data_IF_617202770808
#
_entry.id   IF_617202770808
#
_cell.length_a   1.000
_cell.length_b   1.000
_cell.length_c   1.000
_cell.angle_alpha   90.00
_cell.angle_beta   90.00
_cell.angle_gamma   90.00
#
_symmetry.space_group_name_H-M   'P 1'
#
loop_
_entity.id
_entity.type
_entity.pdbx_description
1 polymer ?
#
# COMPACT_ATOMS: atom_id res chain seq x y z
N UNK A 1 32.38 -25.37 24.47
CA UNK A 1 31.56 -24.75 23.82
C UNK A 1 30.96 -23.86 23.62
N UNK A 2 30.89 -22.50 23.44
CA UNK A 2 30.21 -20.85 23.76
C UNK A 2 29.25 -20.47 22.79
N UNK A 3 28.69 -20.39 22.81
CA UNK A 3 27.45 -20.17 21.61
C UNK A 3 27.63 -18.34 21.92
N UNK A 4 28.01 -18.22 20.63
CA UNK A 4 27.66 -16.44 20.50
C UNK A 4 26.14 -16.23 20.08
N UNK A 5 25.42 -15.58 20.42
CA UNK A 5 24.11 -14.97 19.97
C UNK A 5 24.81 -13.75 19.04
N UNK A 6 24.56 -13.52 18.03
CA UNK A 6 24.29 -12.30 16.99
C UNK A 6 23.31 -11.86 16.99
N UNK A 7 23.32 -10.67 17.78
CA UNK A 7 22.16 -9.89 18.04
C UNK A 7 22.27 -8.93 16.52
N UNK A 8 21.53 -9.14 15.50
CA UNK A 8 21.62 -7.96 14.52
C UNK A 8 20.85 -6.99 14.95
N UNK A 9 21.35 -5.94 15.24
CA UNK A 9 20.72 -4.35 15.11
C UNK A 9 20.47 -4.11 14.22
N UNK A 10 19.33 -3.95 13.98
CA UNK A 10 18.58 -3.47 12.49
C UNK A 10 18.57 -1.78 12.94
N UNK A 11 19.34 -0.95 12.34
CA UNK A 11 19.42 0.15 12.09
C UNK A 11 18.32 0.82 11.23
N UNK A 12 17.28 1.34 11.89
CA UNK A 12 16.22 1.67 11.51
C UNK A 12 16.43 3.39 11.72
N UNK A 13 16.66 3.76 9.94
CA UNK A 13 16.88 5.35 9.87
C UNK A 13 15.56 5.87 9.83
N UNK A 14 15.35 6.37 11.05
CA UNK A 14 14.50 7.34 11.78
C UNK A 14 14.25 8.75 10.99
N UNK A 15 14.30 9.04 9.25
CA UNK A 15 13.40 10.07 8.70
C UNK A 15 12.47 10.55 9.90
N UNK A 16 12.58 11.90 10.59
CA UNK A 16 11.69 12.51 11.09
C UNK A 16 11.21 13.57 9.97
N UNK A 17 10.40 13.16 9.37
CA UNK A 17 9.23 14.05 9.02
C UNK A 17 8.20 14.22 9.68
N UNK A 18 7.51 15.53 9.93
CA UNK A 18 6.25 15.68 10.17
C UNK A 18 5.76 14.43 10.46
N UNK A 19 5.01 14.12 11.73
CA UNK A 19 3.98 13.25 12.02
C UNK A 19 3.27 12.74 10.83
N UNK A 20 3.57 11.63 10.38
CA UNK A 20 2.95 10.97 9.11
C UNK A 20 2.51 9.86 10.40
N UNK A 21 1.08 9.61 11.17
CA UNK A 21 0.99 8.63 12.03
C UNK A 21 1.55 7.05 11.21
N UNK A 22 1.77 6.79 11.87
CA UNK A 22 2.66 5.84 11.06
C UNK A 22 1.82 4.46 10.74
N UNK A 23 1.27 4.08 9.72
CA UNK A 23 0.81 2.79 9.38
C UNK A 23 1.90 1.93 9.55
N UNK A 24 0.48 0.94 9.89
CA UNK A 24 1.01 -0.79 10.55
C UNK A 24 2.34 -1.26 9.76
N UNK A 25 3.15 -2.26 10.55
CA UNK A 25 3.91 -2.67 9.92
C UNK A 25 3.70 -4.21 9.30
N UNK A 26 3.90 -4.83 8.39
CA UNK A 26 4.27 -5.70 7.84
C UNK A 26 4.69 -6.74 8.61
N UNK A 27 4.16 -7.99 8.99
CA UNK A 27 4.95 -9.10 9.81
C UNK A 27 4.40 -10.35 9.15
N UNK A 28 5.86 -11.27 9.19
CA UNK A 28 4.84 -13.10 8.74
C UNK A 28 5.26 -13.73 9.77
N UNK A 29 4.22 -14.65 10.33
CA UNK A 29 4.64 -15.49 11.50
C UNK A 29 3.80 -17.05 10.70
N UNK A 30 4.78 -18.13 11.34
CA UNK A 30 4.19 -20.01 11.13
C UNK A 30 3.35 -19.92 11.89
N UNK A 31 2.25 -20.46 10.17
CA UNK A 31 0.84 -20.66 11.01
C UNK A 31 0.68 -21.33 12.55
N UNK A 32 -0.46 -21.13 12.79
CA UNK A 32 -1.18 -21.32 13.84
C UNK A 32 -2.75 -20.25 14.01
N UNK A 33 -3.37 -20.65 14.16
CA UNK A 33 -4.20 -20.15 14.74
C UNK A 33 -4.42 -19.58 16.08
N UNK A 34 -4.30 -17.92 15.86
CA UNK A 34 -4.14 -17.63 17.35
C UNK A 34 -4.83 -17.38 18.71
N UNK A 35 -5.03 -17.37 19.86
CA UNK A 35 -5.69 -17.81 21.05
C UNK A 35 -6.50 -16.40 21.55
N UNK A 36 -6.55 -15.58 20.37
CA UNK A 36 -7.22 -14.71 20.90
C UNK A 36 -6.79 -13.61 19.77
N UNK A 37 -7.79 -12.13 20.07
CA UNK A 37 -7.69 -11.08 19.81
C UNK A 37 -8.01 -10.47 17.87
N UNK A 38 -7.79 -10.04 17.19
CA UNK A 38 -8.52 -9.57 15.83
C UNK A 38 -7.86 -10.31 14.83
N UNK A 39 -8.42 -11.29 14.25
CA UNK A 39 -8.42 -12.30 13.00
C UNK A 39 -8.63 -11.54 11.77
N UNK A 40 -8.36 -12.05 10.37
CA UNK A 40 -8.92 -11.98 8.95
C UNK A 40 -8.70 -13.47 8.17
N UNK A 41 -10.04 -13.77 8.01
CA UNK A 41 -9.85 -15.11 7.09
C UNK A 41 -10.52 -14.86 5.99
N UNK A 42 -9.45 -15.63 5.28
CA UNK A 42 -10.30 -15.43 3.31
C UNK A 42 -11.21 -16.83 3.36
N UNK A 43 -12.30 -16.36 2.49
CA UNK A 43 -13.45 -17.71 2.89
C UNK A 43 -13.95 -17.70 1.05
N UNK A 44 -13.80 -19.12 0.77
CA UNK A 44 -14.00 -19.75 -0.80
C UNK A 44 -15.97 -20.01 -0.47
N UNK A 45 -16.55 -19.59 -1.83
CA UNK A 45 -18.11 -19.80 -1.71
C UNK A 45 -18.56 -20.86 -1.82
N UNK A 46 -19.68 -20.79 -0.73
CA UNK A 46 -20.20 -22.10 0.01
C UNK A 46 -19.33 -22.65 1.32
N UNK A 47 -18.70 -21.45 1.86
CA UNK A 47 -18.14 -21.76 3.15
C UNK A 47 -17.74 -23.22 3.79
N UNK A 48 -16.82 -23.75 3.87
CA UNK A 48 -16.46 -24.58 3.13
C UNK A 48 -15.98 -25.24 4.64
N UNK A 49 -16.00 -26.67 5.17
CA UNK A 49 -16.26 -27.64 5.99
C UNK A 49 -14.53 -27.98 6.31
N UNK A 50 -13.86 -27.51 5.83
CA UNK A 50 -12.40 -27.52 5.85
C UNK A 50 -11.17 -26.10 5.87
N UNK A 51 -9.84 -26.59 5.86
CA UNK A 51 -9.37 -25.34 5.98
C UNK A 51 -9.62 -24.52 7.14
N UNK A 52 -8.71 -22.99 6.85
CA UNK A 52 -8.64 -22.00 7.73
C UNK A 52 -10.08 -22.06 8.31
N UNK A 53 -11.31 -21.78 7.67
CA UNK A 53 -12.40 -21.49 8.33
C UNK A 53 -12.77 -22.16 9.43
N UNK A 54 -12.62 -23.32 8.92
CA UNK A 54 -12.71 -24.59 9.70
C UNK A 54 -11.98 -25.07 11.00
N UNK A 55 -10.84 -24.42 11.03
CA UNK A 55 -9.99 -24.42 12.36
C UNK A 55 -10.26 -23.59 13.14
N UNK A 56 -10.46 -22.39 12.42
CA UNK A 56 -11.23 -21.36 13.56
C UNK A 56 -12.44 -21.50 14.10
N UNK A 57 -13.30 -22.06 13.47
CA UNK A 57 -14.80 -22.35 14.02
C UNK A 57 -14.89 -23.84 14.48
N UNK A 58 -13.49 -24.60 14.80
CA UNK A 58 -13.33 -25.30 15.83
C UNK A 58 -12.96 -24.91 17.25
N UNK A 59 -12.07 -23.63 17.25
CA UNK A 59 -11.64 -22.89 18.30
C UNK A 59 -12.87 -22.31 18.83
N UNK A 60 -13.70 -21.67 17.94
CA UNK A 60 -14.88 -20.66 18.10
C UNK A 60 -15.82 -21.59 19.20
N UNK A 61 -15.81 -22.88 18.98
CA UNK A 61 -16.83 -23.82 19.31
C UNK A 61 -17.82 -24.02 18.52
N UNK A 62 -18.27 -23.73 17.18
CA UNK A 62 -18.68 -23.92 16.27
C UNK A 62 -19.61 -22.51 16.61
N UNK A 63 -18.97 -21.26 17.35
CA UNK A 63 -20.01 -19.82 17.49
C UNK A 63 -19.65 -19.25 16.07
N UNK A 64 -18.69 -19.33 14.93
CA UNK A 64 -17.92 -18.98 13.40
C UNK A 64 -18.97 -19.06 12.72
N UNK A 65 -19.40 -20.66 12.39
CA UNK A 65 -20.52 -20.81 11.80
C UNK A 65 -22.07 -20.27 11.83
N UNK A 66 -22.26 -20.78 12.99
CA UNK A 66 -23.94 -20.11 13.66
C UNK A 66 -23.65 -18.58 13.12
N UNK A 67 -22.67 -17.70 13.52
CA UNK A 67 -23.00 -16.50 13.38
C UNK A 67 -23.08 -16.28 11.74
N UNK A 68 -21.99 -16.83 11.14
CA UNK A 68 -22.00 -16.76 9.55
C UNK A 68 -23.39 -17.68 8.54
N UNK A 69 -24.39 -18.41 9.53
CA UNK A 69 -25.59 -18.90 8.96
C UNK A 69 -26.26 -17.79 9.41
N UNK A 70 -26.42 -17.60 10.49
CA UNK A 70 -27.54 -16.30 11.04
C UNK A 70 -27.33 -14.96 9.90
N UNK A 71 -26.49 -14.67 9.20
CA UNK A 71 -26.34 -13.25 8.62
C UNK A 71 -26.47 -14.09 6.52
N UNK A 72 -26.53 -15.36 6.38
CA UNK A 72 -26.74 -15.98 5.34
C UNK A 72 -25.31 -15.36 4.60
N UNK A 73 -24.42 -15.03 5.18
CA UNK A 73 -22.97 -14.71 4.40
C UNK A 73 -22.26 -15.89 3.64
N UNK A 74 -22.32 -15.91 2.22
CA UNK A 74 -21.21 -17.21 1.45
C UNK A 74 -20.28 -17.34 0.84
N UNK A 75 -19.75 -16.26 1.25
CA UNK A 75 -18.27 -16.29 0.77
C UNK A 75 -18.26 -15.68 -0.39
N UNK A 76 -18.87 -15.15 -1.46
CA UNK A 76 -19.39 -14.39 -2.61
C UNK A 76 -17.97 -13.48 -2.86
N UNK A 77 -17.76 -13.32 -4.28
CA UNK A 77 -16.65 -12.22 -4.34
C UNK A 77 -17.08 -11.04 -3.57
N UNK A 78 -15.70 -10.42 -3.19
CA UNK A 78 -16.24 -9.29 -2.32
C UNK A 78 -17.34 -9.05 -1.41
N UNK A 79 -17.68 -10.28 -1.42
CA UNK A 79 -18.34 -10.03 0.56
C UNK A 79 -17.40 -9.98 1.70
N UNK A 80 -18.01 -9.00 2.63
CA UNK A 80 -17.39 -8.92 3.66
C UNK A 80 -17.83 -8.82 4.76
N UNK A 81 -17.92 -10.13 5.88
CA UNK A 81 -18.15 -10.00 6.99
C UNK A 81 -17.64 -9.45 7.80
N UNK A 82 -18.16 -9.03 9.18
CA UNK A 82 -17.61 -7.82 10.35
C UNK A 82 -17.91 -8.89 11.53
N UNK A 83 -17.29 -9.45 12.32
CA UNK A 83 -17.92 -10.29 13.65
C UNK A 83 -16.93 -10.05 14.80
N UNK A 84 -17.75 -8.82 15.59
CA UNK A 84 -17.43 -8.40 16.61
C UNK A 84 -17.57 -9.21 17.93
N UNK A 85 -16.59 -9.93 18.88
CA UNK A 85 -17.24 -10.44 20.00
C UNK A 85 -17.05 -12.11 19.76
N UNK A 86 -17.07 -12.63 19.05
CA UNK A 86 -16.59 -14.25 18.71
C UNK A 86 -15.74 -15.12 19.49
N UNK A 87 -15.98 -15.20 20.45
CA UNK A 87 -15.37 -15.86 21.55
C UNK A 87 -14.46 -16.92 21.21
N UNK A 88 -13.03 -16.93 20.95
CA UNK A 88 -11.88 -16.35 21.74
C UNK A 88 -11.42 -14.93 21.41
N UNK A 89 -12.19 -14.55 20.38
CA UNK A 89 -11.45 -13.49 19.34
C UNK A 89 -12.33 -12.24 19.57
N UNK A 90 -11.57 -11.10 19.59
CA UNK A 90 -12.10 -9.60 19.66
C UNK A 90 -12.97 -9.42 18.75
N UNK A 91 -12.61 -10.03 17.22
CA UNK A 91 -13.20 -9.29 16.45
C UNK A 91 -12.53 -10.43 15.56
N UNK A 92 -13.48 -10.79 14.58
CA UNK A 92 -13.03 -12.00 13.10
C UNK A 92 -13.78 -10.74 11.62
N UNK A 93 -13.07 -11.11 10.69
CA UNK A 93 -12.95 -9.83 9.47
C UNK A 93 -13.04 -11.50 8.41
N UNK A 94 -14.25 -11.93 7.72
CA UNK A 94 -14.33 -12.94 6.92
C UNK A 94 -14.50 -11.78 5.48
N UNK A 95 -13.33 -12.62 4.44
CA UNK A 95 -13.53 -12.06 3.21
C UNK A 95 -13.79 -13.29 2.12
N UNK A 96 -14.86 -12.63 1.58
CA UNK A 96 -15.59 -14.04 0.18
C UNK A 96 -14.42 -13.87 -0.85
N UNK A 97 -14.21 -15.20 -1.37
CA UNK A 97 -13.12 -14.99 -2.31
C UNK A 97 -13.94 -15.52 -3.47
N UNK A 98 -15.07 -15.57 -3.49
CA UNK A 98 -15.69 -16.32 -4.31
C UNK A 98 -15.41 -17.98 -4.98
N UNK A 99 -16.67 -18.27 -6.17
CA UNK A 99 -15.51 -19.75 -6.55
C UNK A 99 -14.83 -19.80 -7.83
N UNK A 100 -14.04 -18.86 -7.77
CA UNK A 100 -12.87 -18.51 -8.99
C UNK A 100 -11.93 -19.14 -8.24
N UNK A 101 -10.89 -19.40 -9.23
CA UNK A 101 -9.57 -19.66 -9.29
C UNK A 101 -8.66 -18.51 -8.01
N UNK A 102 -8.16 -18.83 -7.08
CA UNK A 102 -7.39 -17.94 -6.23
C UNK A 102 -6.24 -17.19 -7.38
N UNK A 103 -5.89 -16.16 -7.79
CA UNK A 103 -5.39 -15.36 -8.20
C UNK A 103 -4.52 -14.43 -7.70
N UNK A 104 -3.38 -14.27 -7.95
CA UNK A 104 -2.44 -12.93 -7.29
C UNK A 104 -3.41 -11.78 -6.84
N UNK A 105 -4.18 -11.20 -8.12
CA UNK A 105 -5.19 -9.75 -8.11
C UNK A 105 -6.34 -10.48 -6.78
N UNK A 106 -6.95 -11.51 -6.70
CA UNK A 106 -7.90 -11.35 -5.74
C UNK A 106 -6.99 -11.16 -4.43
N UNK A 107 -5.90 -12.35 -4.67
CA UNK A 107 -4.98 -12.18 -3.06
C UNK A 107 -5.09 -10.64 -2.76
N UNK A 108 -4.32 -9.80 -3.37
CA UNK A 108 -4.09 -8.69 -3.25
C UNK A 108 -5.46 -7.31 -2.95
N UNK A 109 -6.66 -7.65 -3.75
CA UNK A 109 -7.88 -7.74 -2.87
C UNK A 109 -8.42 -8.06 -1.60
N UNK A 110 -8.61 -8.64 -1.43
CA UNK A 110 -8.47 -9.59 -0.23
C UNK A 110 -7.30 -8.74 1.01
N UNK A 111 -6.37 -8.55 1.17
CA UNK A 111 -5.05 -8.33 1.57
C UNK A 111 -5.42 -6.93 1.96
N UNK A 112 -5.71 -6.22 0.75
CA UNK A 112 -6.56 -4.45 1.03
C UNK A 112 -7.78 -4.12 1.62
N UNK A 113 -9.08 -5.51 1.28
CA UNK A 113 -9.73 -5.18 2.28
C UNK A 113 -9.72 -5.06 3.71
N UNK A 114 -8.77 -5.93 4.05
CA UNK A 114 -8.01 -6.09 5.60
C UNK A 114 -7.28 -5.29 5.85
N UNK A 115 -6.50 -4.53 5.29
CA UNK A 115 -5.70 -3.33 5.28
C UNK A 115 -6.85 -1.84 5.84
N UNK A 116 -7.96 -1.82 5.08
CA UNK A 116 -8.77 -1.08 5.15
C UNK A 116 -9.74 -1.32 6.11
N UNK A 117 -9.85 -2.09 6.61
CA UNK A 117 -10.76 -2.60 7.80
C UNK A 117 -9.82 -2.56 9.13
N UNK A 118 -7.83 -2.83 9.29
CA UNK A 118 -7.05 -2.30 9.76
C UNK A 118 -6.89 -1.17 10.48
N UNK A 119 -6.97 -0.20 9.22
CA UNK A 119 -6.72 1.41 9.27
C UNK A 119 -8.03 1.95 10.31
N UNK A 120 -9.00 1.07 10.33
CA UNK A 120 -10.17 2.14 11.60
C UNK A 120 -9.85 1.11 12.52
N UNK A 121 -9.51 -0.15 12.62
CA UNK A 121 -9.33 -0.78 14.00
C UNK A 121 -8.16 -0.09 14.94
N UNK A 122 -8.73 -0.36 16.33
CA UNK A 122 -8.18 0.01 17.97
C UNK A 122 -6.93 -1.33 17.90
N UNK A 123 -7.25 -2.39 17.70
CA UNK A 123 -6.33 -3.14 17.87
C UNK A 123 -4.81 -2.96 17.30
N UNK A 124 -4.06 -3.61 18.25
CA UNK A 124 -2.62 -2.95 17.59
C UNK A 124 -2.15 -3.88 17.02
N UNK A 125 -3.06 -5.52 16.69
CA UNK A 125 -2.61 -6.75 15.97
C UNK A 125 -3.71 -6.96 15.46
N UNK A 126 -3.32 -6.92 13.73
CA UNK A 126 -4.57 -8.01 12.93
C UNK A 126 -3.93 -9.02 12.64
N UNK A 127 -4.21 -9.83 12.77
CA UNK A 127 -3.76 -10.95 11.98
C UNK A 127 -4.74 -12.03 10.75
N UNK A 128 -3.97 -11.48 9.56
CA UNK A 128 -4.36 -12.58 8.17
C UNK A 128 -3.95 -14.17 8.39
N UNK A 129 -4.77 -15.03 8.56
CA UNK A 129 -4.89 -16.21 8.26
C UNK A 129 -4.43 -17.00 6.73
N UNK A 130 -3.95 -17.73 6.06
CA UNK A 130 -3.43 -18.04 5.36
C UNK A 130 -2.51 -19.62 5.56
N UNK A 131 -3.49 -20.61 5.00
CA UNK A 131 -2.58 -21.84 4.70
C UNK A 131 -2.24 -22.64 3.19
N UNK A 132 -1.86 -21.06 2.55
CA UNK A 132 -1.41 -21.39 1.12
C UNK A 132 0.11 -21.30 1.14
N UNK A 133 0.69 -20.86 0.34
CA UNK A 133 1.95 -21.05 -0.65
C UNK A 133 2.33 -19.50 -0.13
N UNK A 134 3.64 -19.61 -0.22
CA UNK A 134 4.80 -18.28 0.59
C UNK A 134 3.83 -17.07 -0.54
N UNK A 135 4.06 -16.81 -1.52
CA UNK A 135 3.87 -15.90 -3.08
C UNK A 135 2.37 -15.75 -2.76
N UNK A 136 1.73 -16.38 -2.67
CA UNK A 136 0.21 -15.75 -2.30
C UNK A 136 0.27 -15.16 -0.86
N UNK A 137 0.85 -15.61 -0.14
CA UNK A 137 1.29 -14.70 1.36
C UNK A 137 1.67 -13.38 1.53
N UNK A 138 2.38 -13.68 0.43
CA UNK A 138 3.30 -12.39 -0.06
C UNK A 138 2.13 -11.19 -0.54
N UNK A 139 1.22 -11.58 -1.31
CA UNK A 139 0.60 -11.03 -2.34
C UNK A 139 -0.93 -10.82 -1.44
N UNK A 140 -0.66 -11.25 -0.25
CA UNK A 140 -2.13 -10.64 0.65
C UNK A 140 -1.48 -9.68 1.67
N UNK A 141 -0.12 -9.80 1.93
CA UNK A 141 0.81 -8.92 2.47
C UNK A 141 0.71 -7.33 1.78
N UNK A 142 1.45 -7.74 0.78
CA UNK A 142 0.91 -5.97 -0.49
C UNK A 142 -0.08 -5.85 -0.57
N UNK A 143 -1.09 -6.25 -1.10
CA UNK A 143 -2.54 -5.45 -0.86
C UNK A 143 -2.96 -5.03 0.58
N UNK A 144 -2.47 -5.83 1.74
CA UNK A 144 -2.60 -5.08 3.16
C UNK A 144 -2.08 -3.46 3.42
N UNK A 145 -0.89 -3.73 2.96
CA UNK A 145 0.32 -2.30 2.99
C UNK A 145 -0.82 -1.32 2.19
N UNK A 146 -1.02 -1.84 0.62
CA UNK A 146 -1.86 -0.76 0.30
C UNK A 146 -2.90 -0.27 0.38
N UNK A 147 -3.68 -1.21 1.05
CA UNK A 147 -5.31 -0.71 1.56
C UNK A 147 -5.19 -0.01 2.98
N UNK A 148 -4.41 0.22 3.76
CA UNK A 148 -3.90 0.41 5.02
C UNK A 148 -3.98 2.08 4.93
N UNK A 149 -3.35 2.66 3.49
CA UNK A 149 -3.35 3.86 3.41
C UNK A 149 -4.27 4.92 3.67
N UNK A 150 -3.76 5.92 4.63
CA UNK A 150 -4.58 7.48 4.47
C UNK A 150 -3.67 8.46 4.51
N UNK A 151 -4.11 9.21 3.37
CA UNK A 151 -3.02 10.85 3.46
C UNK A 151 -4.06 11.73 5.17
N UNK A 152 -3.10 11.99 6.02
CA UNK A 152 -3.62 12.66 7.01
C UNK A 152 -2.86 13.85 7.61
N UNK A 153 -1.66 14.25 6.34
CA UNK A 153 -0.88 15.27 6.86
C UNK A 153 -1.53 16.84 7.64
N UNK A 154 -2.83 16.73 6.17
CA UNK A 154 -3.92 18.28 6.94
C UNK A 154 -5.29 17.84 8.06
N UNK A 155 -5.11 17.12 8.38
CA UNK A 155 -6.21 16.46 9.26
C UNK A 155 -5.65 17.15 10.78
N UNK A 156 -6.35 18.39 11.17
CA UNK A 156 -5.87 19.13 12.32
C UNK A 156 -6.70 18.59 13.63
N UNK A 157 -8.26 18.34 13.20
CA UNK A 157 -8.51 17.93 14.01
C UNK A 157 -8.70 16.93 14.96
N UNK A 158 -8.84 16.73 16.30
CA UNK A 158 -8.67 15.66 16.60
C UNK A 158 -9.54 13.97 16.46
N UNK A 159 -10.91 15.04 16.63
CA UNK A 159 -12.33 14.23 16.02
C UNK A 159 -12.51 13.33 14.98
N UNK A 160 -11.45 14.38 14.05
CA UNK A 160 -11.41 13.93 12.67
C UNK A 160 -10.22 12.65 11.94
N UNK A 161 -9.44 12.49 13.08
CA UNK A 161 -8.49 11.34 13.92
C UNK A 161 -9.20 10.35 13.31
N UNK A 162 -9.17 9.33 12.40
CA UNK A 162 -9.48 8.34 12.61
C UNK A 162 -8.42 7.01 13.71
N UNK A 163 -9.06 6.53 14.13
CA UNK A 163 -8.45 5.75 15.44
C UNK A 163 -7.54 5.12 14.48
N UNK A 164 -6.30 5.41 14.03
CA UNK A 164 -5.22 4.41 13.46
C UNK A 164 -4.43 4.16 14.19
N UNK A 165 -4.80 2.88 14.27
CA UNK A 165 -3.83 2.02 15.36
C UNK A 165 -2.45 2.06 15.03
N UNK A 166 -1.43 2.55 15.79
CA UNK A 166 -0.33 1.91 15.68
C UNK A 166 -0.11 0.53 16.06
N UNK A 167 0.52 -0.22 15.10
CA UNK A 167 0.45 -1.82 15.45
C UNK A 167 1.14 -2.42 14.57
N UNK A 168 0.87 -3.64 14.28
CA UNK A 168 1.08 -4.74 12.94
C UNK A 168 -0.23 -5.11 12.24
N UNK A 169 0.24 -5.64 11.00
CA UNK A 169 -0.41 -7.01 9.99
C UNK A 169 0.29 -8.01 9.78
N UNK A 170 -0.39 -8.92 10.43
CA UNK A 170 0.49 -10.23 10.62
C UNK A 170 -0.11 -11.06 9.32
N UNK A 171 0.75 -11.54 8.94
CA UNK A 171 0.67 -12.98 7.75
C UNK A 171 0.83 -14.00 8.57
N UNK A 172 0.00 -15.20 8.98
CA UNK A 172 -0.04 -16.34 9.06
C UNK A 172 0.19 -17.82 8.41
N UNK A 173 1.10 -17.86 8.00
CA UNK A 173 0.91 -18.80 6.80
C UNK A 173 2.23 -20.20 6.70
N UNK A 174 2.12 -21.02 6.60
CA UNK A 174 3.39 -22.34 6.89
C UNK A 174 4.86 -21.99 6.58
N UNK A 175 4.93 -21.03 5.69
CA UNK A 175 6.38 -21.01 5.34
C UNK A 175 6.60 -19.10 5.24
N UNK A 176 6.15 -18.62 6.92
CA UNK A 176 5.83 -17.30 6.97
C UNK A 176 7.52 -16.31 6.56
N UNK A 177 8.50 -16.97 7.08
CA UNK A 177 9.81 -16.53 6.70
C UNK A 177 10.22 -16.50 5.14
N UNK A 178 10.00 -17.68 4.46
CA UNK A 178 10.21 -17.35 2.99
C UNK A 178 9.01 -16.47 2.56
N UNK A 179 7.97 -16.15 2.39
CA UNK A 179 7.04 -15.21 2.37
C UNK A 179 7.35 -13.66 3.14
N UNK A 180 8.17 -13.62 4.23
CA UNK A 180 8.53 -12.50 4.73
C UNK A 180 9.88 -12.15 3.37
N UNK A 181 10.37 -12.91 3.20
CA UNK A 181 11.49 -12.86 1.91
C UNK A 181 11.12 -12.40 0.47
N UNK A 182 9.63 -13.17 0.26
CA UNK A 182 9.47 -12.45 -1.05
C UNK A 182 8.85 -11.01 -0.47
N UNK A 183 8.27 -10.97 0.30
CA UNK A 183 7.67 -9.32 0.19
C UNK A 183 8.61 -8.93 0.23
N UNK A 184 10.15 -8.75 1.20
CA UNK A 184 10.78 -7.77 0.84
C UNK A 184 11.60 -7.26 0.28
N UNK A 185 11.96 -8.23 -0.67
CA UNK A 185 12.09 -8.42 -1.58
C UNK A 185 11.86 -7.57 -3.02
N UNK A 186 10.24 -8.12 -3.48
CA UNK A 186 9.65 -7.83 -4.53
C UNK A 186 8.62 -6.82 -4.32
N UNK A 187 7.20 -7.00 -3.06
CA UNK A 187 6.67 -5.82 -2.66
C UNK A 187 6.45 -4.91 -2.17
N UNK A 188 7.39 -5.07 -0.58
CA UNK A 188 7.61 -3.86 -0.21
C UNK A 188 8.31 -2.61 -0.55
N UNK A 189 9.29 -2.56 -1.49
CA UNK A 189 9.79 -1.59 -2.55
C UNK A 189 8.24 -0.55 -3.34
N UNK A 190 7.60 -1.81 -4.20
CA UNK A 190 6.60 -1.34 -4.86
C UNK A 190 5.74 -0.73 -3.77
N UNK A 191 5.26 -1.57 -2.89
CA UNK A 191 4.22 -1.03 -1.60
C UNK A 191 4.36 0.68 -2.06
N UNK A 192 6.12 1.18 -0.57
CA UNK A 192 6.61 2.02 -0.60
C UNK A 192 6.33 3.22 -1.93
N UNK A 193 6.72 2.77 -3.23
CA UNK A 193 6.68 4.05 -4.20
C UNK A 193 5.14 4.05 -4.54
N UNK A 194 4.71 3.12 -4.37
CA UNK A 194 2.62 3.90 -4.68
C UNK A 194 2.49 4.44 -3.88
N UNK A 195 2.99 4.41 -2.66
CA UNK A 195 2.73 4.93 -1.60
C UNK A 195 3.03 6.91 -1.59
N UNK A 196 4.30 6.71 -2.18
CA UNK A 196 4.98 7.75 -2.54
C UNK A 196 4.59 8.89 -3.05
N UNK A 197 3.73 7.93 -4.52
CA UNK A 197 2.54 8.90 -5.67
C UNK A 197 1.71 9.01 -5.10
N UNK A 198 1.03 8.25 -4.27
CA UNK A 198 -0.34 8.46 -3.13
C UNK A 198 -0.08 9.53 -3.01
N UNK A 199 0.84 10.37 -1.82
CA UNK A 199 1.14 10.98 -0.85
C UNK A 199 1.36 12.43 -1.98
N UNK A 200 2.24 12.53 -3.19
CA UNK A 200 2.33 13.37 -4.27
C UNK A 200 1.17 13.92 -4.92
N UNK A 201 0.24 12.85 -5.28
CA UNK A 201 -0.83 13.12 -6.23
C UNK A 201 -1.89 14.08 -4.90
N UNK A 202 -2.05 13.72 -3.94
CA UNK A 202 -2.78 14.00 -3.18
C UNK A 202 -2.45 15.51 -2.39
N UNK A 203 -1.12 16.03 -2.20
CA UNK A 203 -0.82 17.36 -2.04
C UNK A 203 -1.31 18.28 -2.55
N UNK A 204 -2.07 19.61 -2.19
CA UNK A 204 -2.08 21.14 -2.94
C UNK A 204 -1.19 21.58 -3.54
N UNK A 205 -1.78 21.81 -4.60
CA UNK A 205 -0.94 22.52 -5.88
C UNK A 205 0.26 23.63 -5.39
N UNK A 206 0.05 24.10 -4.16
CA UNK A 206 0.78 24.97 -2.84
C UNK A 206 1.82 24.35 -2.63
N UNK A 207 1.37 22.91 -2.28
CA UNK A 207 3.02 22.46 -2.07
C UNK A 207 3.64 21.70 -3.24
N UNK A 208 2.90 21.09 -3.70
CA UNK A 208 3.42 20.57 -5.23
C UNK A 208 3.29 21.17 -6.26
N UNK A 209 4.64 21.49 -6.72
CA UNK A 209 5.05 22.19 -8.03
C UNK A 209 6.41 21.24 -8.65
N UNK A 210 6.57 21.95 -10.00
CA UNK A 210 7.47 21.25 -10.36
C UNK A 210 8.77 21.11 -9.52
N UNK A 211 9.52 22.18 -8.91
CA UNK A 211 10.31 22.04 -8.41
C UNK A 211 10.47 21.19 -7.04
N UNK A 212 9.15 21.48 -6.21
CA UNK A 212 9.14 20.97 -4.97
C UNK A 212 9.03 19.30 -5.68
N UNK A 213 8.20 18.64 -6.44
CA UNK A 213 8.12 17.21 -6.62
C UNK A 213 9.64 16.82 -7.06
N UNK A 214 10.57 17.35 -7.99
CA UNK A 214 11.56 17.04 -8.02
C UNK A 214 12.72 16.96 -6.69
N UNK A 215 12.63 17.97 -5.78
CA UNK A 215 12.91 17.87 -4.69
C UNK A 215 12.61 16.81 -4.01
N UNK A 216 11.45 16.43 -3.73
CA UNK A 216 10.58 14.80 -3.13
C UNK A 216 11.39 14.06 -3.94
N UNK A 217 11.42 13.88 -5.17
CA UNK A 217 12.04 12.60 -5.50
C UNK A 217 13.21 12.76 -5.33
N UNK A 218 14.15 13.57 -5.62
CA UNK A 218 15.59 14.07 -5.01
C UNK A 218 15.82 12.67 -3.63
N UNK A 219 14.68 13.38 -2.57
CA UNK A 219 14.69 12.41 -1.25
C UNK A 219 14.43 11.01 -1.91
N UNK A 220 13.20 10.86 -2.00
CA UNK A 220 12.74 9.83 -2.33
C UNK A 220 13.71 8.65 -2.48
N UNK A 221 14.69 9.12 -3.95
CA UNK A 221 15.66 8.05 -4.37
C UNK A 221 17.49 8.53 -4.30
N UNK A 222 17.57 8.85 -2.88
CA UNK A 222 18.53 9.61 -2.54
C UNK A 222 19.12 7.77 -2.18
N UNK A 223 20.52 7.87 -2.27
CA UNK A 223 21.47 6.75 -2.11
C UNK A 223 21.14 5.40 -2.98
N UNK A 224 20.16 5.66 -4.18
CA UNK A 224 19.72 4.51 -5.26
C UNK A 224 21.21 4.94 -6.29
N UNK A 225 22.05 3.96 -6.70
CA UNK A 225 23.01 3.96 -7.69
C UNK A 225 22.75 4.28 -9.06
N UNK A 226 21.94 4.00 -9.13
CA UNK A 226 20.89 4.23 -11.07
C UNK A 226 20.12 4.71 -11.13
N UNK A 227 19.69 5.65 -10.47
CA UNK A 227 18.96 7.16 -10.51
C UNK A 227 19.57 8.33 -10.79
N UNK A 228 19.25 8.24 -12.10
CA UNK A 228 19.70 9.83 -12.29
C UNK A 228 18.87 11.02 -12.68
N UNK A 229 18.41 11.44 -11.80
CA UNK A 229 16.91 12.88 -12.23
C UNK A 229 17.83 14.24 -12.05
N UNK A 230 17.77 15.13 -13.26
CA UNK A 230 17.03 15.99 -13.73
C UNK A 230 17.55 16.52 -14.77
N UNK A 231 16.65 16.23 -15.75
CA UNK A 231 16.31 17.67 -16.81
C UNK A 231 15.70 18.97 -16.79
N UNK A 232 16.80 19.82 -17.04
CA UNK A 232 16.13 21.35 -16.61
C UNK A 232 15.45 21.47 -17.76
N UNK A 233 15.07 22.97 -17.80
CA UNK A 233 14.27 23.82 -19.48
C UNK A 233 15.20 23.59 -20.38
N UNK A 234 16.05 23.97 -20.40
CA UNK A 234 17.13 23.60 -20.84
C UNK A 234 17.37 22.47 -22.01
N UNK A 235 17.70 21.40 -21.56
CA UNK A 235 17.66 19.66 -21.72
C UNK A 235 16.75 19.57 -21.83
N UNK A 236 15.63 19.62 -21.72
CA UNK A 236 14.23 19.20 -22.08
C UNK A 236 13.65 19.79 -23.43
N UNK A 237 14.39 20.97 -23.77
CA UNK A 237 13.96 21.71 -25.27
C UNK A 237 14.98 20.92 -25.75
N UNK A 238 16.35 20.98 -25.72
CA UNK A 238 17.20 19.75 -26.45
C UNK A 238 16.67 18.77 -27.35
N UNK A 239 16.02 18.37 -25.76
CA UNK A 239 15.49 16.40 -26.27
C UNK A 239 14.03 16.25 -27.17
N UNK A 240 13.28 17.72 -26.96
CA UNK A 240 11.78 18.08 -27.79
C UNK A 240 11.00 17.59 -27.03
N UNK A 241 10.98 17.66 -25.54
CA UNK A 241 10.34 17.32 -24.85
C UNK A 241 9.06 18.06 -23.99
N UNK A 242 8.41 19.14 -25.49
CA UNK A 242 7.44 19.64 -25.46
C UNK A 242 5.69 19.75 -24.71
N UNK A 243 5.29 18.21 -24.78
CA UNK A 243 4.34 17.93 -23.28
C UNK A 243 4.59 18.51 -22.46
N UNK A 244 5.80 17.71 -22.00
CA UNK A 244 6.16 17.94 -20.30
C UNK A 244 6.28 19.78 -19.92
N UNK A 245 7.19 20.16 -20.97
CA UNK A 245 7.73 21.68 -21.00
C UNK A 245 5.85 22.49 -21.34
N UNK A 246 4.92 22.05 -21.35
CA UNK A 246 3.56 22.44 -21.85
C UNK A 246 2.69 22.83 -20.67
N UNK A 247 2.68 21.63 -20.15
CA UNK A 247 2.26 21.21 -18.62
C UNK A 247 2.86 21.99 -17.66
N UNK A 248 3.96 21.65 -17.47
CA UNK A 248 5.08 22.73 -16.72
C UNK A 248 4.47 24.41 -16.80
N UNK A 249 4.44 24.22 -17.81
CA UNK A 249 3.85 25.96 -18.69
C UNK A 249 2.49 26.55 -17.86
N UNK A 250 1.78 25.09 -18.26
CA UNK A 250 0.30 25.65 -17.42
C UNK A 250 0.51 25.73 -15.88
N UNK A 251 1.36 25.33 -15.24
CA UNK A 251 1.20 25.47 -13.87
C UNK A 251 1.56 26.65 -13.63
N UNK A 252 2.64 27.23 -14.30
CA UNK A 252 3.57 28.96 -13.95
C UNK A 252 2.81 29.74 -14.30
N UNK A 253 1.46 29.39 -14.95
CA UNK A 253 0.88 30.57 -15.21
C UNK A 253 -0.09 30.54 -14.13
N UNK A 254 -0.65 30.17 -13.74
CA UNK A 254 -1.05 29.88 -12.52
C UNK A 254 -0.88 30.59 -11.22
N UNK A 255 0.18 30.94 -11.25
CA UNK A 255 1.06 31.66 -10.29
C UNK A 255 1.13 33.20 -10.59
N UNK A 256 0.72 34.07 -9.34
CA UNK A 256 1.07 35.64 -8.99
C UNK A 256 2.12 36.54 -10.46
N UNK A 257 1.22 37.39 -10.79
CA UNK A 257 1.72 38.37 -11.75
C UNK A 257 3.70 38.47 -11.43
N UNK A 258 3.75 38.11 -10.23
CA UNK A 258 5.15 38.65 -10.19
C UNK A 258 6.13 37.82 -10.82
N UNK A 259 6.08 36.61 -11.33
CA UNK A 259 7.05 35.26 -11.92
C UNK A 259 6.05 34.93 -12.72
N UNK A 260 5.63 35.72 -14.12
CA UNK A 260 4.96 35.79 -15.34
C UNK A 260 5.97 36.32 -16.36
N UNK A 261 7.34 36.47 -16.13
CA UNK A 261 7.96 37.21 -17.10
C UNK A 261 9.14 35.83 -17.86
N UNK A 262 7.86 35.63 -19.13
CA UNK A 262 8.97 34.83 -20.31
C UNK A 262 8.06 35.69 -21.30
N UNK A 263 9.06 36.01 -22.17
CA UNK A 263 8.65 36.40 -23.67
C UNK A 263 7.66 36.05 -24.26
N UNK A 264 6.65 36.83 -24.56
CA UNK A 264 5.51 36.21 -25.31
C UNK A 264 5.92 35.38 -27.09
N UNK A 265 7.23 35.34 -27.77
CA UNK A 265 7.73 34.18 -28.99
C UNK A 265 8.15 32.81 -27.96
N UNK A 266 8.02 32.70 -26.83
CA UNK A 266 8.60 31.41 -26.41
C UNK A 266 6.90 30.68 -26.22
N UNK A 267 6.02 31.30 -25.96
CA UNK A 267 4.45 30.81 -26.19
C UNK A 267 4.26 30.55 -27.49
N UNK A 268 4.16 31.08 -28.63
CA UNK A 268 3.79 30.69 -30.53
C UNK A 268 4.58 29.01 -30.24
N UNK A 269 5.60 28.99 -30.19
CA UNK A 269 6.68 27.96 -30.43
C UNK A 269 5.90 26.72 -29.67
N UNK A 270 5.77 26.62 -28.52
CA UNK A 270 5.94 25.10 -27.72
C UNK A 270 4.27 24.69 -28.18
N UNK A 271 3.54 25.59 -28.21
CA UNK A 271 2.27 25.50 -28.64
C UNK A 271 1.84 24.70 -30.21
N UNK A 272 2.90 24.87 -30.75
CA UNK A 272 3.11 24.36 -32.27
C UNK A 272 3.66 23.54 -32.46
N UNK A 273 4.52 23.16 -31.55
CA UNK A 273 5.18 21.84 -31.51
C UNK A 273 4.97 20.54 -30.60
N UNK A 274 3.89 20.95 -29.84
CA UNK A 274 3.20 19.81 -29.03
C UNK A 274 1.94 19.35 -30.02
N UNK A 275 1.61 19.79 -31.33
CA UNK A 275 0.91 19.14 -31.64
C UNK A 275 1.02 18.41 -32.94
N UNK A 276 2.11 18.57 -33.26
CA UNK A 276 3.10 17.35 -34.12
C UNK A 276 3.27 15.95 -33.85
N UNK A 277 2.18 15.09 -34.74
CA UNK A 277 2.07 13.78 -33.87
C UNK A 277 3.18 12.64 -34.69
N UNK A 278 4.31 13.11 -34.60
CA UNK A 278 5.60 12.03 -35.18
C UNK A 278 6.95 12.21 -34.32
N UNK A 279 6.60 11.61 -33.34
CA UNK A 279 8.11 10.84 -32.48
C UNK A 279 7.54 10.11 -30.85
N UNK A 280 7.56 9.09 -31.45
CA UNK A 280 7.43 7.99 -30.00
C UNK A 280 8.76 8.35 -29.49
N UNK A 281 8.78 8.88 -28.24
CA UNK A 281 9.73 8.60 -27.32
C UNK A 281 9.84 7.55 -26.33
N UNK A 282 11.08 6.80 -26.41
CA UNK A 282 11.29 5.54 -25.81
C UNK A 282 12.09 5.23 -24.66
N UNK A 283 11.32 5.45 -23.45
CA UNK A 283 12.46 5.64 -22.29
C UNK A 283 13.46 4.85 -22.14
N UNK A 284 14.58 4.43 -22.30
CA UNK A 284 15.35 3.33 -22.25
C UNK A 284 15.34 3.29 -20.34
N UNK A 285 15.35 2.47 -19.99
CA UNK A 285 15.96 2.02 -18.34
C UNK A 285 17.24 1.13 -18.85
N UNK A 286 18.02 2.24 -18.44
CA UNK A 286 19.63 1.06 -18.49
C UNK A 286 19.53 0.20 -17.12
N UNK A 287 19.51 -1.32 -17.61
CA UNK A 287 19.90 -1.91 -16.23
C UNK A 287 21.29 -2.16 -15.33
#
# INVERSE_FOLDING_TARGET
>A
MKWTASVFVGLTLSMAGPAVRAERTIAFESWSVPPSGTIAVAVSQGVPDEGVFADVDEVTDGALRRAVDAVAFEGERDEQLDLPGVAPFDRIILVGTGADETTSRLLEDIGGRVGQAAAQSPAERIEILWDGERDAAAHLAFGAALGQYRFMKYRTREADAPVVGEGEIVIRTPEGAAAAEVYEEQWAPVAWAVRFVRNVITEPALEIYPESFVQQARLAFDGLANVRIVLDVPAMEKLGMGGILACWWSATTALPETRRRLPSSARASLLTRAISPSKTVTVQIAR
#
